data_IF_855126847978
#
_entry.id   IF_855126847978
#
_cell.length_a   1.000
_cell.length_b   1.000
_cell.length_c   1.000
_cell.angle_alpha   90.00
_cell.angle_beta   90.00
_cell.angle_gamma   90.00
#
_symmetry.space_group_name_H-M   'P 1'
#
loop_
_entity.id
_entity.type
_entity.pdbx_description
1 polymer ?
#
# COMPACT_ATOMS: atom_id res chain seq x y z
N UNK A 1 -4.01 13.96 2.25
CA UNK A 1 -5.08 14.99 0.90
C UNK A 1 -6.10 13.75 0.64
N UNK A 2 -7.31 14.35 0.02
CA UNK A 2 -8.27 13.72 -0.96
C UNK A 2 -7.80 14.36 -2.24
N UNK A 3 -8.31 13.00 -3.18
CA UNK A 3 -8.66 13.74 -4.71
C UNK A 3 -9.49 12.68 -4.86
N UNK A 4 -10.26 13.02 -5.32
CA UNK A 4 -11.89 12.86 -6.21
C UNK A 4 -11.72 12.26 -7.64
N UNK A 5 -10.71 13.13 -8.33
CA UNK A 5 -10.53 12.55 -9.79
C UNK A 5 -9.26 11.98 -9.90
N UNK A 6 -8.76 11.44 -10.82
CA UNK A 6 -7.70 11.14 -11.08
C UNK A 6 -6.73 12.41 -10.71
N UNK A 7 -5.39 11.38 -10.10
CA UNK A 7 -4.06 12.61 -9.57
C UNK A 7 -3.15 11.89 -10.95
N UNK A 8 -2.77 13.06 -11.26
CA UNK A 8 -0.93 12.61 -11.93
C UNK A 8 -0.13 13.61 -11.22
N UNK A 9 0.95 12.92 -10.91
CA UNK A 9 2.13 13.22 -10.23
C UNK A 9 3.31 12.53 -11.45
N UNK A 10 3.19 11.88 -12.37
CA UNK A 10 4.09 11.29 -13.24
C UNK A 10 5.20 12.40 -13.74
N UNK A 11 6.17 11.90 -13.87
CA UNK A 11 7.15 12.16 -14.82
C UNK A 11 8.16 13.45 -13.75
N UNK A 12 7.49 12.82 -12.90
CA UNK A 12 8.65 14.25 -11.53
C UNK A 12 9.68 13.99 -10.96
N UNK A 13 10.48 14.95 -10.76
CA UNK A 13 12.28 14.58 -10.16
C UNK A 13 11.90 15.23 -9.04
N UNK A 14 11.73 14.72 -7.69
CA UNK A 14 11.68 15.17 -6.52
C UNK A 14 13.20 14.95 -6.09
N UNK A 15 13.66 16.38 -6.11
CA UNK A 15 15.30 16.47 -5.72
C UNK A 15 15.60 16.24 -3.84
N UNK A 16 14.57 16.55 -3.23
CA UNK A 16 14.15 16.64 -2.04
C UNK A 16 13.81 14.98 -1.47
N UNK A 17 12.76 15.34 0.04
CA UNK A 17 12.08 13.96 -0.25
C UNK A 17 10.63 14.61 -0.61
N UNK A 18 10.20 13.62 -0.70
CA UNK A 18 8.41 14.00 -1.58
C UNK A 18 7.14 12.76 -0.59
N UNK A 19 6.78 13.93 0.27
CA UNK A 19 6.02 13.60 1.41
C UNK A 19 4.40 13.65 0.64
N UNK A 20 4.04 12.36 0.63
CA UNK A 20 2.19 11.95 -0.78
C UNK A 20 1.59 11.32 0.43
N UNK A 21 1.58 10.97 1.69
CA UNK A 21 1.41 10.02 2.59
C UNK A 21 0.28 10.89 2.93
N UNK A 22 -0.52 9.71 3.93
CA UNK A 22 -1.87 9.89 4.38
C UNK A 22 -3.16 10.96 3.82
N UNK A 23 -3.26 9.98 2.07
CA UNK A 23 -4.13 10.40 1.23
C UNK A 23 -5.34 9.13 0.93
N UNK A 24 -6.40 9.89 0.32
CA UNK A 24 -6.91 8.95 -0.09
C UNK A 24 -7.63 9.59 -1.52
N UNK A 25 -7.33 8.51 -2.64
CA UNK A 25 -7.08 9.01 -4.11
C UNK A 25 -8.29 8.11 -4.66
N UNK A 26 -9.33 8.82 -5.09
CA UNK A 26 -10.92 7.67 -5.52
C UNK A 26 -10.52 7.65 -6.86
N UNK A 27 -10.14 8.10 -7.70
CA UNK A 27 -10.21 8.14 -9.12
C UNK A 27 -9.02 7.81 -9.81
N UNK A 28 -7.79 7.33 -8.95
CA UNK A 28 -7.05 6.46 -8.78
C UNK A 28 -5.50 7.48 -9.49
N UNK A 29 -4.25 7.37 -9.12
CA UNK A 29 -3.25 8.04 -9.28
C UNK A 29 -2.00 7.43 -9.62
N UNK A 30 -1.51 8.49 -10.72
CA UNK A 30 -0.76 7.95 -11.85
C UNK A 30 1.04 8.85 -10.81
N UNK A 31 2.03 7.95 -10.41
CA UNK A 31 3.05 8.29 -10.22
C UNK A 31 4.12 7.84 -10.95
N UNK A 32 4.00 7.20 -12.22
CA UNK A 32 5.16 6.45 -13.49
C UNK A 32 6.02 7.31 -13.62
N UNK A 33 7.34 7.04 -13.96
CA UNK A 33 7.60 7.87 -14.64
C UNK A 33 8.96 8.89 -13.86
N UNK A 34 8.80 8.50 -12.40
CA UNK A 34 9.21 9.48 -11.31
C UNK A 34 10.82 9.09 -11.19
N UNK A 35 11.39 10.72 -10.45
CA UNK A 35 12.93 10.11 -9.92
C UNK A 35 12.98 10.79 -8.74
N UNK A 36 13.10 9.66 -7.78
CA UNK A 36 12.76 10.23 -5.98
C UNK A 36 14.25 10.41 -5.78
N UNK A 37 15.10 11.58 -5.19
CA UNK A 37 16.18 11.53 -5.12
C UNK A 37 16.41 11.73 -3.58
N UNK A 38 15.44 12.42 -2.68
CA UNK A 38 15.88 12.49 -1.11
C UNK A 38 14.63 11.23 -0.40
N UNK A 39 14.29 10.25 -1.57
CA UNK A 39 12.99 9.52 -0.86
C UNK A 39 11.52 9.58 -0.95
N UNK A 40 11.00 8.98 -1.15
CA UNK A 40 9.50 9.10 -1.04
C UNK A 40 8.63 8.50 0.13
N UNK A 41 7.56 9.16 0.82
CA UNK A 41 6.82 8.84 1.43
C UNK A 41 5.66 8.45 0.90
N UNK A 42 5.46 7.45 1.16
CA UNK A 42 3.68 7.19 0.47
C UNK A 42 3.02 6.37 1.23
N UNK A 43 3.28 6.45 2.37
CA UNK A 43 2.59 5.38 3.40
C UNK A 43 1.15 6.22 3.92
N UNK A 44 0.71 5.18 4.46
CA UNK A 44 -0.97 6.03 5.51
C UNK A 44 -1.87 6.26 4.26
N UNK A 45 -2.24 5.56 2.95
CA UNK A 45 -3.00 6.05 2.14
C UNK A 45 -4.06 5.22 2.08
N UNK A 46 -4.89 5.38 1.33
CA UNK A 46 -5.85 4.59 0.81
C UNK A 46 -6.09 5.21 -0.87
N UNK A 47 -5.93 3.77 -1.63
CA UNK A 47 -5.71 4.19 -3.38
C UNK A 47 -7.05 3.42 -3.94
N UNK A 48 -8.02 3.97 -3.98
CA UNK A 48 -9.12 3.21 -4.24
C UNK A 48 -9.92 2.86 -5.72
N UNK A 49 -8.98 3.87 -6.67
CA UNK A 49 -8.69 3.68 -8.30
C UNK A 49 -7.17 2.74 -8.03
N UNK A 50 -6.87 2.76 -9.74
CA UNK A 50 -5.56 2.25 -9.44
C UNK A 50 -4.54 3.38 -9.10
N UNK A 51 -3.61 2.49 -8.71
CA UNK A 51 -1.92 2.93 -8.00
C UNK A 51 -0.95 2.35 -9.20
N UNK A 52 -0.28 3.61 -9.88
CA UNK A 52 0.37 3.36 -10.90
C UNK A 52 1.72 3.99 -10.30
N UNK A 53 2.66 3.24 -9.66
CA UNK A 53 4.20 3.40 -9.34
C UNK A 53 5.05 3.20 -10.44
N UNK A 54 5.04 2.62 -11.95
CA UNK A 54 5.74 2.23 -12.66
C UNK A 54 7.03 2.72 -12.87
N UNK A 55 7.60 2.63 -13.88
CA UNK A 55 8.93 3.09 -14.39
C UNK A 55 9.65 4.11 -13.58
N UNK A 56 9.53 3.66 -12.35
CA UNK A 56 10.13 5.14 -11.17
C UNK A 56 11.60 4.91 -10.68
N UNK A 57 12.13 6.05 -10.58
CA UNK A 57 13.91 5.76 -10.06
C UNK A 57 13.99 5.99 -8.54
N UNK A 58 13.40 5.03 -7.36
CA UNK A 58 13.74 5.50 -5.90
C UNK A 58 15.10 5.39 -5.79
N UNK A 59 15.96 6.74 -5.68
CA UNK A 59 17.69 6.59 -5.39
C UNK A 59 17.64 6.57 -3.53
N UNK A 60 16.78 7.27 -2.71
CA UNK A 60 16.72 7.01 -1.80
C UNK A 60 15.36 5.91 -1.20
N UNK A 61 15.37 5.65 0.08
CA UNK A 61 14.33 5.14 0.17
C UNK A 61 12.93 5.23 -0.10
N UNK A 62 11.94 4.14 -0.15
CA UNK A 62 10.45 4.68 -0.45
C UNK A 62 9.67 3.86 0.04
N UNK A 63 8.81 4.72 1.07
CA UNK A 63 8.63 4.28 1.84
C UNK A 63 6.56 4.16 1.53
N UNK A 64 5.91 2.75 1.18
CA UNK A 64 4.38 2.41 0.73
C UNK A 64 4.44 1.40 1.71
N UNK A 65 4.50 2.09 3.16
CA UNK A 65 3.65 0.56 4.23
C UNK A 65 2.56 1.47 4.50
N UNK A 66 2.15 0.49 5.32
CA UNK A 66 0.68 1.33 5.78
C UNK A 66 -0.65 1.72 5.42
N UNK A 67 -0.43 1.16 4.08
CA UNK A 67 -1.56 1.41 2.95
C UNK A 67 -2.20 0.52 2.71
N UNK A 68 -3.70 1.30 2.04
CA UNK A 68 -4.69 -0.04 1.60
C UNK A 68 -4.85 0.21 0.18
N UNK A 69 -4.80 -0.49 -1.21
CA UNK A 69 -4.96 -0.76 -2.17
C UNK A 69 -6.20 -1.35 -2.54
N UNK A 70 -7.41 -0.50 -2.53
CA UNK A 70 -8.22 -1.15 -3.02
C UNK A 70 -8.73 -1.62 -4.66
N UNK A 71 -8.01 -0.51 -5.37
CA UNK A 71 -7.62 -0.87 -7.02
C UNK A 71 -6.23 -1.27 -7.32
N UNK A 72 -6.37 -2.10 -8.12
CA UNK A 72 -4.92 -2.57 -8.38
C UNK A 72 -3.77 -1.57 -8.15
N UNK A 73 -2.26 -2.39 -8.50
CA UNK A 73 -1.45 -1.08 -7.80
C UNK A 73 0.21 -2.00 -8.54
N UNK A 74 0.13 -0.68 -9.83
CA UNK A 74 1.42 -1.17 -10.64
C UNK A 74 2.71 -0.91 -10.04
N UNK A 75 3.45 -1.32 -9.94
CA UNK A 75 4.58 -1.06 -9.52
C UNK A 75 6.56 -1.70 -9.79
N UNK A 76 5.54 -2.04 -11.47
CA UNK A 76 6.42 -2.41 -12.76
C UNK A 76 7.49 -1.53 -13.23
N UNK A 77 8.69 -2.04 -13.35
CA UNK A 77 9.40 -1.01 -14.29
C UNK A 77 10.40 -0.38 -13.24
N UNK A 78 10.07 -0.47 -11.89
CA UNK A 78 10.62 0.34 -10.95
C UNK A 78 12.09 0.12 -10.45
N UNK A 79 12.68 1.08 -10.38
CA UNK A 79 14.01 0.78 -9.48
C UNK A 79 14.11 1.16 -8.59
N UNK A 80 14.48 0.24 -7.20
CA UNK A 80 14.64 0.99 -6.32
C UNK A 80 16.23 0.96 -5.54
N UNK A 81 16.86 1.72 -4.89
CA UNK A 81 18.34 2.00 -4.75
C UNK A 81 18.43 2.06 -3.18
N UNK A 82 17.00 1.73 -2.80
CA UNK A 82 17.05 2.21 -1.35
C UNK A 82 16.32 1.23 -0.95
N UNK A 83 15.89 0.82 0.76
CA UNK A 83 14.82 0.46 1.32
C UNK A 83 13.33 0.72 0.46
N UNK A 84 12.85 -0.31 0.23
CA UNK A 84 11.16 -0.36 -0.18
C UNK A 84 10.68 -0.93 0.67
N UNK A 85 9.67 0.06 1.80
CA UNK A 85 8.87 -0.76 2.91
C UNK A 85 7.23 -0.51 2.15
N UNK A 86 7.03 -2.20 2.15
CA UNK A 86 5.22 -2.10 1.51
C UNK A 86 4.62 -3.27 2.86
N UNK A 87 5.62 -3.25 4.22
CA UNK A 87 4.80 -3.83 5.16
C UNK A 87 3.90 -3.25 5.87
N UNK A 88 2.63 -3.69 6.12
CA UNK A 88 1.59 -2.93 6.89
C UNK A 88 0.64 -2.62 6.55
N UNK A 89 0.56 -2.90 4.75
CA UNK A 89 0.00 -2.73 4.11
C UNK A 89 -1.27 -3.85 3.62
N UNK A 90 -2.13 -3.37 2.62
CA UNK A 90 -3.32 -4.30 2.49
C UNK A 90 -3.27 -4.21 0.96
N UNK A 91 -3.21 -5.10 -0.09
CA UNK A 91 -3.20 -5.22 -1.47
C UNK A 91 -4.57 -5.72 -1.58
N UNK A 92 -5.63 -5.04 -1.69
CA UNK A 92 -6.92 -6.01 -1.31
C UNK A 92 -7.21 -6.67 -3.10
N UNK A 93 -6.89 -5.65 -3.90
CA UNK A 93 -6.14 -6.24 -5.66
C UNK A 93 -5.21 -6.32 -5.64
N UNK A 94 -5.09 -6.92 -7.12
CA UNK A 94 -3.86 -7.64 -8.13
C UNK A 94 -2.35 -6.47 -8.08
N UNK A 95 -1.97 -7.05 -7.66
CA UNK A 95 -0.35 -6.14 -7.30
C UNK A 95 0.94 -6.42 -8.63
N UNK A 96 1.33 -5.88 -9.05
CA UNK A 96 2.21 -6.11 -10.30
C UNK A 96 3.81 -5.48 -10.32
N UNK A 97 4.15 -6.15 -10.04
CA UNK A 97 6.28 -6.05 -10.15
C UNK A 97 6.71 -6.43 -11.59
N UNK A 98 6.38 -6.81 -12.25
CA UNK A 98 6.87 -8.04 -13.74
C UNK A 98 6.73 -7.13 -14.55
N UNK A 99 6.91 -7.23 -16.01
CA UNK A 99 6.03 -6.67 -16.79
C UNK A 99 5.07 -7.13 -16.91
N UNK A 100 4.26 -6.00 -17.26
CA UNK A 100 2.75 -6.11 -17.92
C UNK A 100 2.28 -5.00 -18.99
N UNK A 101 1.26 -5.21 -19.17
CA UNK A 101 0.59 -4.46 -20.17
C UNK A 101 1.29 -3.23 -20.13
N UNK A 102 1.58 -2.04 -19.10
CA UNK A 102 1.78 -1.46 -18.92
C UNK A 102 3.57 -0.90 -18.69
N UNK A 103 4.11 -1.68 -18.40
CA UNK A 103 5.92 -1.56 -18.26
C UNK A 103 5.98 -2.98 -19.13
N UNK A 104 7.65 -2.80 -19.82
CA UNK A 104 8.06 -3.82 -20.77
C UNK A 104 9.19 -4.42 -20.10
N UNK A 105 9.34 -3.60 -18.39
CA UNK A 105 10.77 -4.04 -18.09
C UNK A 105 9.68 -4.46 -16.08
N UNK A 106 10.61 -5.38 -15.76
CA UNK A 106 10.41 -5.80 -14.41
C UNK A 106 10.35 -5.00 -13.55
N UNK A 107 10.42 -4.76 -12.18
CA UNK A 107 11.13 -3.97 -11.30
C UNK A 107 12.39 -4.64 -10.78
N UNK A 108 13.36 -3.92 -9.89
CA UNK A 108 14.64 -4.24 -9.47
C UNK A 108 14.91 -3.59 -8.50
N UNK A 109 14.91 -4.28 -7.27
CA UNK A 109 15.98 -3.71 -5.68
C UNK A 109 17.32 -4.32 -5.70
N UNK A 110 17.89 -2.95 -6.24
CA UNK A 110 19.31 -3.02 -6.15
C UNK A 110 20.55 -3.29 -4.96
N UNK A 111 19.85 -2.80 -4.45
CA UNK A 111 20.96 -2.49 -2.66
C UNK A 111 20.05 -3.29 -1.29
N UNK A 112 18.87 -2.93 -1.39
CA UNK A 112 18.33 -3.90 -0.38
C UNK A 112 16.74 -4.77 -0.81
N UNK A 113 16.35 -6.10 0.09
CA UNK A 113 15.43 -6.80 -0.65
C UNK A 113 14.68 -5.61 -0.06
N UNK A 114 13.21 -5.72 -0.83
CA UNK A 114 12.32 -5.16 -0.91
C UNK A 114 11.42 -5.71 1.28
N UNK A 115 10.42 -4.97 1.89
CA UNK A 115 10.27 -5.23 2.70
C UNK A 115 8.75 -5.29 2.92
N UNK A 116 8.18 -6.82 3.21
CA UNK A 116 6.99 -7.01 2.94
C UNK A 116 6.50 -7.49 4.27
N UNK A 117 7.49 -7.72 5.42
CA UNK A 117 7.06 -7.96 6.76
C UNK A 117 8.02 -7.39 7.69
N UNK A 118 7.79 -6.56 8.53
CA UNK A 118 8.30 -5.78 9.91
C UNK A 118 8.36 -6.57 11.09
N UNK A 119 9.79 -7.28 11.01
CA UNK A 119 10.19 -8.26 11.80
C UNK A 119 10.18 -7.71 13.49
N UNK A 120 10.50 -6.39 13.42
CA UNK A 120 10.34 -5.83 14.92
C UNK A 120 9.19 -5.48 15.35
N UNK A 121 8.18 -5.16 14.57
CA UNK A 121 6.40 -5.13 14.70
C UNK A 121 5.84 -6.54 15.00
N UNK A 122 6.39 -7.21 14.29
CA UNK A 122 5.88 -8.46 14.11
C UNK A 122 4.62 -8.31 13.00
N UNK A 123 4.78 -7.34 12.19
CA UNK A 123 3.15 -7.12 11.29
C UNK A 123 4.11 -7.60 9.73
N UNK A 124 2.54 -7.92 9.40
CA UNK A 124 2.85 -8.56 7.61
C UNK A 124 2.02 -7.58 6.84
N UNK A 125 2.40 -7.47 5.56
CA UNK A 125 1.37 -7.37 4.31
C UNK A 125 0.47 -8.33 4.21
N UNK A 126 -0.90 -7.85 3.74
CA UNK A 126 -1.71 -8.83 3.79
C UNK A 126 -2.72 -8.42 1.98
N UNK A 127 -2.41 -10.02 1.50
CA UNK A 127 -3.11 -9.60 -0.23
C UNK A 127 -4.76 -10.23 -0.47
N UNK A 128 -5.50 -9.78 -1.49
CA UNK A 128 -7.10 -10.09 -1.26
C UNK A 128 -6.97 -10.98 -2.52
N UNK A 129 -6.05 -10.40 -3.87
CA UNK A 129 -5.95 -11.24 -4.65
C UNK A 129 -5.28 -12.35 -4.98
N UNK A 130 -5.30 -13.26 -5.75
CA UNK A 130 -4.47 -14.34 -5.41
C UNK A 130 -3.52 -14.26 -7.27
N UNK A 131 -3.81 -13.18 -7.53
CA UNK A 131 -3.63 -13.02 -9.01
C UNK A 131 -1.93 -12.02 -9.29
N UNK A 132 -1.54 -12.36 -7.99
CA UNK A 132 -0.63 -11.18 -8.21
C UNK A 132 0.82 -11.48 -8.66
N UNK A 133 1.67 -10.62 -9.54
CA UNK A 133 2.78 -10.87 -9.96
C UNK A 133 4.05 -10.00 -8.85
N UNK A 134 4.64 -10.87 -8.51
CA UNK A 134 6.21 -10.72 -7.82
C UNK A 134 7.24 -10.65 -8.69
N UNK A 135 7.19 -11.08 -10.30
CA UNK A 135 8.49 -11.07 -10.95
C UNK A 135 9.06 -9.85 -10.68
N UNK A 136 10.56 -10.33 -10.27
CA UNK A 136 11.75 -8.81 -10.63
C UNK A 136 12.79 -9.40 -11.20
N UNK A 137 13.50 -7.79 -11.56
CA UNK A 137 14.90 -8.10 -12.39
C UNK A 137 15.94 -9.15 -11.08
N UNK A 138 16.19 -10.14 -11.08
CA UNK A 138 17.09 -10.54 -10.45
C UNK A 138 18.42 -10.66 -10.44
N UNK A 139 18.72 -10.47 -11.68
CA UNK A 139 20.11 -10.46 -12.39
C UNK A 139 20.80 -9.04 -11.74
N UNK A 140 20.21 -7.90 -11.60
CA UNK A 140 20.24 -6.65 -11.12
C UNK A 140 20.63 -6.21 -9.79
N UNK A 141 19.66 -7.55 -9.08
CA UNK A 141 19.11 -6.92 -7.25
C UNK A 141 18.54 -7.84 -7.10
N UNK A 142 18.24 -7.74 -5.71
CA UNK A 142 17.27 -8.68 -4.49
C UNK A 142 15.92 -9.49 -4.86
N UNK A 143 15.85 -10.85 -4.69
CA UNK A 143 14.24 -10.98 -4.94
C UNK A 143 13.60 -10.93 -4.55
N UNK A 144 12.06 -11.10 -4.88
CA UNK A 144 11.25 -11.07 -3.41
C UNK A 144 10.94 -12.54 -3.32
N UNK A 145 11.26 -13.13 -2.52
CA UNK A 145 11.19 -14.26 -1.58
C UNK A 145 9.67 -14.52 -1.64
N UNK A 146 9.22 -15.65 -2.08
CA UNK A 146 7.89 -16.15 -2.01
C UNK A 146 7.45 -17.55 -1.37
N UNK A 147 6.41 -17.72 -0.52
CA UNK A 147 5.90 -18.97 0.37
C UNK A 147 5.74 -19.52 -0.72
N UNK A 148 4.92 -20.86 -0.52
CA UNK A 148 4.33 -22.19 -0.68
C UNK A 148 3.10 -21.44 -1.65
N UNK A 149 2.30 -20.36 -1.32
CA UNK A 149 1.34 -19.94 -1.59
C UNK A 149 1.53 -18.78 -2.47
N UNK A 150 2.36 -18.31 -3.09
CA UNK A 150 3.21 -17.69 -4.16
C UNK A 150 3.09 -16.17 -3.95
N UNK A 151 3.11 -16.08 -2.58
CA UNK A 151 3.15 -14.46 -2.12
C UNK A 151 3.92 -14.27 -0.79
N UNK A 152 4.64 -13.10 -0.70
CA UNK A 152 5.93 -12.66 -0.31
C UNK A 152 6.24 -13.43 1.26
N UNK A 153 7.27 -13.86 1.68
CA UNK A 153 7.36 -14.93 2.73
C UNK A 153 6.69 -14.37 4.29
N UNK A 154 6.36 -14.30 4.94
CA UNK A 154 5.46 -13.88 6.19
C UNK A 154 4.15 -13.28 5.98
N UNK A 155 3.77 -13.14 5.18
CA UNK A 155 2.58 -12.26 4.38
C UNK A 155 1.60 -13.51 4.46
N UNK A 156 0.43 -13.04 4.15
CA UNK A 156 -0.90 -13.77 4.50
C UNK A 156 -2.04 -13.37 3.52
N UNK A 157 -3.26 -13.97 2.92
CA UNK A 157 -3.93 -13.74 2.41
C UNK A 157 -5.24 -13.19 3.49
N UNK A 158 -5.70 -12.27 2.99
CA UNK A 158 -7.43 -11.77 3.60
C UNK A 158 -8.04 -12.73 4.06
N UNK A 159 -8.66 -12.68 5.02
CA UNK A 159 -9.93 -13.82 5.64
C UNK A 159 -10.77 -13.42 4.96
N UNK A 160 -12.06 -14.37 4.71
CA UNK A 160 -13.63 -13.50 3.99
C UNK A 160 -14.43 -12.36 4.68
N UNK A 161 -13.67 -12.47 6.28
CA UNK A 161 -14.59 -11.54 7.23
C UNK A 161 -13.48 -10.26 6.88
N UNK A 162 -12.58 -10.40 6.95
CA UNK A 162 -11.63 -9.32 6.62
C UNK A 162 -11.90 -8.28 5.12
N UNK A 163 -12.12 -9.53 4.27
CA UNK A 163 -12.42 -8.67 3.22
C UNK A 163 -13.95 -8.31 3.03
N UNK A 164 -14.69 -8.30 3.69
CA UNK A 164 -16.58 -8.23 3.80
C UNK A 164 -16.30 -6.75 4.86
N UNK A 165 -15.51 -7.11 5.90
CA UNK A 165 -15.47 -5.71 6.82
C UNK A 165 -14.67 -4.08 5.86
N UNK A 166 -13.76 -5.11 4.67
CA UNK A 166 -12.99 -3.81 4.48
C UNK A 166 -14.21 -3.35 3.34
N UNK A 167 -14.92 -4.05 2.40
CA UNK A 167 -15.45 -3.63 1.64
C UNK A 167 -16.78 -2.65 2.25
N UNK A 168 -17.35 -3.11 2.90
CA UNK A 168 -18.30 -2.37 4.26
C UNK A 168 -17.96 -1.00 4.38
N UNK A 169 -16.22 -1.03 4.99
CA UNK A 169 -16.16 0.38 5.20
C UNK A 169 -15.62 1.27 3.94
N UNK A 170 -15.11 0.89 3.15
CA UNK A 170 -14.49 1.18 1.75
C UNK A 170 -16.20 1.86 0.92
N UNK A 171 -17.35 1.29 1.59
CA UNK A 171 -18.43 1.66 0.65
C UNK A 171 -19.14 2.94 1.60
N UNK A 172 -18.92 2.84 2.76
CA UNK A 172 -19.25 3.67 3.77
C UNK A 172 -18.74 5.12 3.64
N UNK A 173 -17.08 4.79 3.25
CA UNK A 173 -15.93 6.21 2.74
C UNK A 173 -17.05 6.91 1.31
N UNK A 174 -17.26 5.92 0.34
CA UNK A 174 -17.77 6.25 -0.72
C UNK A 174 -18.77 7.37 -0.75
N UNK A 175 -20.08 6.71 0.07
CA UNK A 175 -21.12 6.98 0.49
C UNK A 175 -21.08 8.29 1.20
N UNK A 176 -20.51 8.31 2.21
CA UNK A 176 -20.32 10.28 2.73
C UNK A 176 -19.44 11.15 2.11
N UNK A 177 -18.48 10.49 1.05
CA UNK A 177 -17.44 11.35 -0.19
C UNK A 177 -18.69 11.99 -1.19
N UNK A 178 -19.42 11.18 -1.49
CA UNK A 178 -20.96 11.47 -2.80
C UNK A 178 -21.59 12.74 -2.10
N UNK A 179 -22.14 12.50 -0.54
CA UNK A 179 -22.54 13.13 0.32
C UNK A 179 -22.15 14.92 0.43
N UNK A 180 -21.03 14.63 0.59
CA UNK A 180 -20.21 15.91 0.74
C UNK A 180 -19.65 16.81 -0.56
N UNK A 181 -20.46 16.23 -1.59
CA UNK A 181 -20.19 17.01 -2.96
C UNK A 181 -21.33 17.08 -3.14
N UNK A 182 -22.49 16.96 -2.82
CA UNK A 182 -23.48 16.82 -3.11
C UNK A 182 -24.42 18.26 -2.03
N UNK A 183 -23.68 18.37 -1.25
CA UNK A 183 -24.43 19.26 0.34
C UNK A 183 -23.38 20.81 0.11
N UNK A 184 -24.43 21.33 -0.56
CA UNK A 184 -24.25 23.10 -0.28
C UNK A 184 -23.92 23.67 1.33
N UNK A 185 -24.33 23.47 1.44
CA UNK A 185 -24.03 24.23 3.50
C UNK A 185 -23.08 24.11 4.06
N UNK A 186 -22.17 24.54 4.46
CA UNK A 186 -20.89 24.18 5.11
C UNK A 186 -21.14 23.77 6.48
N UNK A 187 -21.76 23.82 7.19
CA UNK A 187 -22.20 23.43 8.33
C UNK A 187 -21.67 21.96 8.20
N UNK A 188 -23.12 21.32 7.56
CA UNK A 188 -23.02 19.77 7.12
C UNK A 188 -22.20 19.30 6.44
N UNK A 189 -21.28 19.96 5.45
CA UNK A 189 -19.67 19.65 5.00
C UNK A 189 -18.95 19.02 5.83
N UNK A 190 -18.79 20.03 6.81
CA UNK A 190 -17.79 19.99 8.16
C UNK A 190 -17.80 18.93 9.07
N UNK A 191 -19.69 18.55 9.28
CA UNK A 191 -19.92 17.24 9.74
C UNK A 191 -19.56 15.74 9.09
N UNK A 192 -19.94 15.94 7.57
CA UNK A 192 -19.49 14.69 6.71
C UNK A 192 -17.93 14.60 6.66
N UNK A 193 -17.07 15.81 6.43
CA UNK A 193 -15.94 15.84 7.02
C UNK A 193 -15.05 15.28 7.93
N UNK A 194 -15.87 15.04 9.20
CA UNK A 194 -15.28 14.98 10.74
C UNK A 194 -15.59 13.31 10.71
N UNK A 195 -16.66 12.72 10.47
CA UNK A 195 -17.55 11.49 9.85
C UNK A 195 -16.04 11.03 8.87
N UNK A 196 -15.75 11.15 8.01
CA UNK A 196 -15.28 10.93 7.06
C UNK A 196 -13.31 10.60 7.70
N UNK A 197 -13.36 11.55 8.45
CA UNK A 197 -11.63 11.51 8.86
C UNK A 197 -11.94 10.20 10.50
N UNK A 198 -12.99 10.52 11.17
CA UNK A 198 -13.20 9.13 11.85
C UNK A 198 -13.11 7.90 11.42
N UNK A 199 -13.70 7.61 10.59
CA UNK A 199 -14.30 6.50 9.71
C UNK A 199 -12.21 6.10 9.22
N UNK A 200 -11.85 7.22 8.59
CA UNK A 200 -10.31 6.43 8.20
C UNK A 200 -9.52 6.49 8.97
N UNK A 201 -9.41 6.66 10.59
CA UNK A 201 -8.94 6.25 11.86
C UNK A 201 -9.19 5.48 12.05
N UNK A 202 -10.44 4.99 12.16
CA UNK A 202 -10.81 3.23 12.51
C UNK A 202 -10.06 2.79 11.92
N UNK A 203 -10.30 2.90 10.45
CA UNK A 203 -9.62 2.12 9.12
C UNK A 203 -8.26 1.49 9.41
N UNK A 204 -7.30 2.37 10.07
CA UNK A 204 -6.10 2.65 10.33
C UNK A 204 -5.88 1.80 11.60
N UNK A 205 -6.63 1.74 12.60
CA UNK A 205 -6.42 1.09 13.34
C UNK A 205 -6.67 -0.35 13.49
N UNK A 206 -7.55 -0.61 12.51
CA UNK A 206 -7.89 -1.98 12.67
C UNK A 206 -6.81 -2.45 11.69
N UNK A 207 -6.81 -1.98 10.58
CA UNK A 207 -5.58 -2.56 9.83
C UNK A 207 -4.06 -2.59 10.47
N UNK A 208 -3.67 -2.08 11.27
CA UNK A 208 -2.71 -2.12 12.02
C UNK A 208 -2.90 -3.29 12.91
N UNK A 209 -4.22 -4.08 13.65
CA UNK A 209 -4.17 -4.72 13.90
C UNK A 209 -4.53 -5.91 13.48
N UNK A 210 -4.94 -5.73 11.93
CA UNK A 210 -5.62 -7.36 11.41
C UNK A 210 -4.08 -7.59 10.39
N UNK A 211 -3.26 -6.78 10.61
CA UNK A 211 -1.41 -7.27 10.16
C UNK A 211 -0.91 -7.48 11.31
N UNK A 212 -1.28 -8.05 12.55
CA UNK A 212 -0.18 -8.53 13.00
C UNK A 212 -0.16 -10.30 13.17
N UNK A 213 1.33 -10.46 13.09
CA UNK A 213 1.60 -11.91 13.00
C UNK A 213 1.47 -12.17 14.74
N UNK A 214 0.24 -13.26 15.25
CA UNK A 214 0.41 -13.46 16.30
C UNK A 214 1.11 -14.80 16.16
N UNK A 215 2.15 -15.15 16.96
CA UNK A 215 3.10 -16.35 17.30
C UNK A 215 1.99 -17.49 17.51
N UNK A 216 2.18 -18.69 17.28
CA UNK A 216 1.63 -20.07 17.19
C UNK A 216 2.68 -21.18 18.07
N UNK A 217 2.61 -20.92 19.73
CA UNK A 217 3.64 -21.40 20.55
C UNK A 217 4.83 -20.81 21.33
N UNK A 218 3.55 -19.65 22.33
CA UNK A 218 4.44 -19.58 23.29
C UNK A 218 3.69 -20.18 24.42
N UNK A 219 4.31 -21.38 25.10
CA UNK A 219 3.99 -21.87 25.86
C UNK A 219 4.42 -20.84 27.15
N UNK A 220 3.50 -20.99 28.29
CA UNK A 220 3.80 -20.23 29.15
C UNK A 220 4.98 -20.76 30.20
N UNK A 221 6.13 -19.94 30.18
CA UNK A 221 7.40 -20.26 30.88
C UNK A 221 6.50 -21.26 32.08
N UNK A 222 7.42 -22.11 32.40
CA UNK A 222 8.14 -22.92 33.76
C UNK A 222 8.54 -21.43 34.96
N UNK A 223 7.97 -20.92 35.31
CA UNK A 223 8.10 -20.41 36.74
C UNK A 223 9.57 -21.53 37.05
N UNK A 224 10.70 -21.07 37.31
CA UNK A 224 11.58 -21.32 37.71
C UNK A 224 11.27 -21.61 39.42
N UNK A 225 11.39 -22.75 40.10
CA UNK A 225 11.51 -22.52 41.42
C UNK A 225 12.69 -22.90 42.27
#
# INVERSE_FOLDING_TARGET
>A
SIYKGGANLSRSIYKGGANLSDSIYKGGVDFSGSIYKGGANLSRSIYKGGAYFSDSIYKGGANLSDSIYKGGANLSGSTYKDVADFSRSIFYSETYFGRDGYSNSSSCFTNHAPQFYDKKKRKNTLFGSHNNDFTVDIDKGYPIDLDSKGIPLNCKFLTSEQIEYLEGKLQEIEKINDKLFEVKDPKEKAELSKKLQALNKELHKWREEATIVKVEGAEPGEKDN
#
